data_IF_606132629449
#
_entry.id   IF_606132629449
#
_cell.length_a   1.000
_cell.length_b   1.000
_cell.length_c   1.000
_cell.angle_alpha   90.00
_cell.angle_beta   90.00
_cell.angle_gamma   90.00
#
_symmetry.space_group_name_H-M   'P 1'
#
loop_
_entity.id
_entity.type
_entity.pdbx_description
1 polymer ?
#
# COMPACT_ATOMS: atom_id res chain seq x y z
N UNK A 1 99.66 37.62 28.19
CA UNK A 1 98.32 37.38 28.89
C UNK A 1 97.32 37.96 27.86
N UNK A 2 97.39 39.22 27.41
CA UNK A 2 95.97 40.07 27.02
C UNK A 2 95.63 39.43 25.35
N UNK A 3 96.44 38.47 24.43
CA UNK A 3 95.85 37.31 23.51
C UNK A 3 94.83 36.90 24.34
N UNK A 4 95.09 35.97 25.05
CA UNK A 4 94.57 35.06 25.90
C UNK A 4 92.55 34.97 26.54
N UNK A 5 93.02 36.21 27.47
CA UNK A 5 91.77 36.72 27.39
C UNK A 5 90.70 37.40 26.07
N UNK A 6 91.00 37.66 24.95
CA UNK A 6 90.60 38.22 23.67
C UNK A 6 89.54 37.12 23.11
N UNK A 7 91.10 35.70 23.40
CA UNK A 7 90.14 34.27 22.80
C UNK A 7 89.11 33.78 23.61
N UNK A 8 89.23 34.21 24.85
CA UNK A 8 88.21 33.71 26.14
C UNK A 8 86.88 34.28 25.87
N UNK A 9 87.12 35.62 25.69
CA UNK A 9 86.04 36.26 25.53
C UNK A 9 85.02 36.34 24.41
N UNK A 10 85.78 35.70 22.81
CA UNK A 10 85.34 35.48 21.71
C UNK A 10 84.53 33.96 21.65
N UNK A 11 85.08 33.68 22.71
CA UNK A 11 84.15 32.11 22.80
C UNK A 11 82.67 32.38 23.64
N UNK A 12 82.86 33.25 24.14
CA UNK A 12 81.61 33.26 25.28
C UNK A 12 80.56 33.73 24.27
N UNK A 13 80.66 34.61 23.02
CA UNK A 13 79.62 35.61 22.34
C UNK A 13 79.23 34.80 21.38
N UNK A 14 78.78 33.02 20.98
CA UNK A 14 77.87 32.32 20.31
C UNK A 14 76.53 32.31 21.22
N UNK A 15 75.41 33.54 20.75
CA UNK A 15 74.52 33.14 20.94
C UNK A 15 73.63 31.68 20.43
N UNK A 16 74.27 30.49 20.44
CA UNK A 16 73.47 29.26 19.73
C UNK A 16 71.59 29.20 20.02
N UNK A 17 70.95 30.34 19.16
CA UNK A 17 69.45 30.06 19.67
C UNK A 17 68.90 28.36 18.77
N UNK A 18 68.76 28.11 19.08
CA UNK A 18 67.97 26.68 19.34
C UNK A 18 66.59 26.81 18.96
N UNK A 19 66.30 27.22 17.78
CA UNK A 19 65.06 27.77 17.45
C UNK A 19 64.21 26.18 17.31
N UNK A 20 63.53 25.68 18.36
CA UNK A 20 62.37 24.68 18.29
C UNK A 20 61.52 25.17 16.95
N UNK A 21 60.67 24.92 16.63
CA UNK A 21 59.52 25.17 15.81
C UNK A 21 58.53 26.12 16.57
N UNK A 22 58.80 27.15 16.24
CA UNK A 22 59.33 27.86 14.74
C UNK A 22 59.25 29.27 15.25
N UNK A 23 60.09 30.21 14.63
CA UNK A 23 59.57 31.57 15.02
C UNK A 23 60.45 32.27 13.11
N UNK A 24 60.00 33.16 12.74
CA UNK A 24 58.93 34.03 12.24
C UNK A 24 58.22 34.58 14.13
N UNK A 25 57.85 35.65 13.94
CA UNK A 25 56.83 36.24 15.05
C UNK A 25 55.84 35.59 14.87
N UNK A 26 55.05 34.72 13.98
CA UNK A 26 54.16 34.15 14.06
C UNK A 26 54.05 32.65 13.32
N UNK A 27 54.07 32.03 14.15
CA UNK A 27 54.27 30.25 13.50
C UNK A 27 52.56 29.61 13.11
N UNK A 28 52.67 28.52 12.16
CA UNK A 28 51.20 27.82 12.14
C UNK A 28 51.31 26.22 12.24
N UNK A 29 52.58 26.33 13.08
CA UNK A 29 52.75 24.66 13.53
C UNK A 29 54.01 23.75 12.65
N UNK A 30 54.60 23.76 13.39
CA UNK A 30 55.49 22.05 13.49
C UNK A 30 56.23 21.69 14.87
N UNK A 31 55.77 21.19 15.63
CA UNK A 31 55.74 20.44 16.78
C UNK A 31 56.05 18.79 16.01
N UNK A 32 57.20 18.40 15.88
CA UNK A 32 57.50 17.52 15.72
C UNK A 32 58.02 16.68 17.39
N UNK A 33 57.31 15.68 17.73
CA UNK A 33 57.52 15.19 19.24
C UNK A 33 58.46 13.28 18.78
N UNK A 34 58.87 13.42 17.89
CA UNK A 34 59.92 12.24 17.63
C UNK A 34 61.62 12.47 18.43
N UNK A 35 62.54 11.42 18.26
CA UNK A 35 63.35 11.61 18.50
C UNK A 35 64.32 11.10 17.44
N UNK A 36 65.81 11.51 16.87
CA UNK A 36 66.14 11.13 15.77
C UNK A 36 66.42 9.71 15.23
N UNK A 37 65.42 8.78 15.72
CA UNK A 37 65.99 7.19 15.99
C UNK A 37 64.92 6.13 16.38
N UNK A 38 63.50 7.04 16.86
CA UNK A 38 62.36 5.76 16.86
C UNK A 38 60.99 7.26 17.05
N UNK A 39 60.09 6.73 16.43
CA UNK A 39 58.71 7.61 16.15
C UNK A 39 57.49 6.85 16.55
N UNK A 40 57.78 6.68 18.28
CA UNK A 40 56.87 6.30 19.10
C UNK A 40 56.09 7.15 20.14
N UNK A 41 56.09 8.42 19.90
CA UNK A 41 55.81 9.32 20.90
C UNK A 41 54.16 10.32 19.82
N UNK A 42 53.01 10.09 19.93
CA UNK A 42 51.81 10.71 19.58
C UNK A 42 51.88 11.86 20.54
N UNK A 43 50.79 12.62 19.70
CA UNK A 43 50.07 14.05 20.14
C UNK A 43 49.03 13.73 21.12
N UNK A 44 48.67 14.20 22.26
CA UNK A 44 47.92 14.31 23.07
C UNK A 44 47.31 15.90 23.03
N UNK A 45 46.06 15.80 22.44
CA UNK A 45 45.29 16.70 21.92
C UNK A 45 44.60 17.31 23.66
N UNK A 46 44.47 18.95 23.72
CA UNK A 46 43.79 19.56 25.00
C UNK A 46 42.60 18.63 25.09
N UNK A 47 42.01 18.23 26.19
CA UNK A 47 40.95 17.32 26.83
C UNK A 47 39.82 18.36 27.14
N UNK A 48 38.73 18.18 26.99
CA UNK A 48 37.36 19.21 27.38
C UNK A 48 36.38 18.48 26.92
N UNK A 49 35.60 18.46 28.05
CA UNK A 49 33.82 17.44 27.98
C UNK A 49 32.62 18.32 27.04
N UNK A 50 33.21 19.92 27.07
CA UNK A 50 32.69 20.83 25.95
C UNK A 50 33.14 21.96 25.27
N UNK A 51 32.95 21.73 23.97
CA UNK A 51 33.77 23.36 23.23
C UNK A 51 33.57 24.51 23.60
N UNK A 52 32.56 24.78 24.44
CA UNK A 52 32.49 26.32 25.15
C UNK A 52 33.91 26.51 26.13
N UNK A 53 33.74 25.24 26.81
CA UNK A 53 35.08 25.21 27.95
C UNK A 53 36.25 25.70 26.81
N UNK A 54 36.46 25.47 26.02
CA UNK A 54 37.80 25.76 25.45
C UNK A 54 38.53 27.23 25.00
N UNK A 55 39.62 27.98 25.83
CA UNK A 55 39.94 29.28 25.73
C UNK A 55 41.00 29.78 25.06
N UNK A 56 40.94 30.80 24.33
CA UNK A 56 42.37 31.38 23.62
C UNK A 56 43.27 31.46 24.73
N UNK A 57 44.38 30.92 24.61
CA UNK A 57 45.38 31.95 25.53
C UNK A 57 45.91 32.91 25.52
N UNK A 58 45.59 33.74 24.50
CA UNK A 58 45.98 35.27 24.14
C UNK A 58 44.73 36.14 24.20
N UNK A 59 43.55 35.90 25.36
CA UNK A 59 42.51 36.17 25.15
C UNK A 59 41.56 36.21 24.07
N UNK A 60 40.11 36.54 24.36
CA UNK A 60 39.33 36.68 22.97
C UNK A 60 38.48 35.73 22.80
N UNK A 61 38.23 35.30 21.22
CA UNK A 61 37.64 34.31 20.95
C UNK A 61 38.85 33.03 19.98
N UNK A 62 38.49 32.14 20.60
CA UNK A 62 39.02 30.71 19.91
C UNK A 62 39.66 30.73 18.39
N UNK A 63 40.90 30.23 18.43
CA UNK A 63 41.37 30.59 17.17
C UNK A 63 40.98 29.20 15.88
N UNK A 64 40.77 29.81 14.68
CA UNK A 64 40.98 29.06 13.80
C UNK A 64 41.89 28.19 13.44
N UNK A 65 41.50 26.69 13.38
CA UNK A 65 42.42 25.58 13.24
C UNK A 65 42.72 24.90 14.83
N UNK A 66 41.97 25.29 16.13
CA UNK A 66 41.92 24.58 17.06
C UNK A 66 41.48 23.15 17.06
N UNK A 67 42.30 22.28 17.68
CA UNK A 67 41.89 20.77 17.78
C UNK A 67 41.98 20.55 19.51
N UNK A 68 40.98 19.59 19.82
CA UNK A 68 40.65 19.05 21.02
C UNK A 68 40.22 17.85 20.91
N UNK A 69 40.64 17.00 21.65
CA UNK A 69 39.87 15.79 22.36
C UNK A 69 38.18 16.24 23.19
N UNK A 70 37.33 15.96 22.51
CA UNK A 70 36.02 15.38 22.90
C UNK A 70 35.87 14.56 24.06
N UNK A 71 35.95 14.66 25.55
CA UNK A 71 35.81 13.38 26.57
C UNK A 71 34.34 13.09 26.79
N UNK A 72 33.37 13.80 26.25
CA UNK A 72 32.37 13.64 26.18
C UNK A 72 31.94 12.18 24.84
N UNK A 73 32.15 12.73 23.86
CA UNK A 73 31.75 12.16 22.40
C UNK A 73 33.12 11.13 22.44
N UNK A 74 34.08 10.92 22.85
CA UNK A 74 35.52 10.24 22.82
C UNK A 74 36.21 10.22 21.27
N UNK A 75 36.01 11.84 20.84
CA UNK A 75 36.45 12.29 19.32
C UNK A 75 37.25 13.12 19.74
N UNK A 76 37.76 13.40 18.05
CA UNK A 76 38.99 14.83 17.96
C UNK A 76 37.65 16.38 17.18
N UNK A 77 37.82 17.49 17.58
CA UNK A 77 37.02 17.97 16.98
C UNK A 77 37.95 19.19 16.46
N UNK A 78 37.83 19.85 15.82
CA UNK A 78 38.49 21.24 15.17
C UNK A 78 37.77 22.18 14.83
N UNK A 79 37.72 23.85 15.44
CA UNK A 79 37.42 25.01 14.66
C UNK A 79 37.59 25.80 13.58
N UNK A 80 36.54 25.69 12.88
CA UNK A 80 36.98 26.46 11.65
C UNK A 80 36.95 28.01 11.21
N UNK A 81 36.58 28.71 12.42
CA UNK A 81 37.30 30.08 12.75
C UNK A 81 35.67 30.45 12.74
N UNK A 82 34.17 30.00 12.75
CA UNK A 82 32.80 30.46 12.82
C UNK A 82 32.89 29.19 14.04
N UNK A 83 32.57 27.84 13.42
CA UNK A 83 31.81 26.84 14.81
C UNK A 83 33.16 25.61 14.96
N UNK A 84 32.66 24.83 15.68
CA UNK A 84 33.14 23.36 16.11
C UNK A 84 32.53 22.48 14.87
N UNK A 85 33.36 21.64 14.22
CA UNK A 85 33.32 20.72 13.54
C UNK A 85 32.77 19.27 14.18
N UNK A 86 31.69 18.94 13.44
CA UNK A 86 31.39 17.10 14.26
C UNK A 86 33.02 16.37 14.41
N UNK A 87 32.61 15.41 15.08
CA UNK A 87 33.81 14.61 15.43
C UNK A 87 34.53 13.65 14.12
N UNK A 88 36.56 14.42 13.91
CA UNK A 88 36.47 13.80 12.99
C UNK A 88 37.13 12.64 13.25
N UNK A 89 36.65 11.23 12.76
CA UNK A 89 37.30 10.05 12.41
C UNK A 89 36.37 9.03 13.21
N UNK A 90 35.45 9.45 14.26
CA UNK A 90 34.93 8.38 14.70
C UNK A 90 33.30 8.17 14.46
N UNK A 91 32.67 7.03 14.41
CA UNK A 91 31.50 6.15 13.47
C UNK A 91 32.02 6.48 12.03
N UNK A 92 31.84 5.47 11.10
CA UNK A 92 31.49 6.00 9.57
C UNK A 92 30.53 6.85 9.39
N UNK A 93 30.25 8.26 8.75
CA UNK A 93 29.53 8.53 7.56
C UNK A 93 27.81 7.98 6.99
N UNK A 94 26.87 8.14 7.31
CA UNK A 94 26.44 7.74 7.20
C UNK A 94 25.74 6.82 5.48
N UNK A 95 26.76 8.18 4.42
CA UNK A 95 27.31 7.41 3.40
C UNK A 95 27.24 5.81 3.35
N UNK A 96 27.99 5.84 4.23
CA UNK A 96 28.57 4.04 4.19
C UNK A 96 27.62 3.13 4.27
N UNK A 97 26.46 3.76 5.01
CA UNK A 97 25.19 2.65 5.29
C UNK A 97 24.79 2.57 4.00
N UNK A 98 24.01 1.32 4.06
CA UNK A 98 22.89 0.84 2.88
C UNK A 98 21.78 0.41 3.53
N UNK A 99 20.59 0.94 3.14
CA UNK A 99 19.18 0.27 3.50
C UNK A 99 18.66 -0.55 2.16
N UNK A 100 18.11 -1.51 2.38
CA UNK A 100 17.74 -2.21 1.43
C UNK A 100 15.94 -3.16 2.05
N UNK A 101 14.96 -3.07 1.41
CA UNK A 101 13.58 -3.37 1.56
C UNK A 101 13.00 -4.57 0.26
N UNK A 102 13.83 -4.35 -0.76
CA UNK A 102 13.84 -5.48 -1.37
C UNK A 102 13.80 -6.69 -1.69
N UNK A 103 14.70 -7.29 -0.46
CA UNK A 103 14.95 -8.31 -0.29
C UNK A 103 13.87 -8.80 0.53
N UNK A 104 13.18 -8.78 1.59
CA UNK A 104 12.66 -9.16 2.40
C UNK A 104 10.97 -8.15 2.78
N UNK A 105 10.93 -6.86 2.80
CA UNK A 105 9.97 -6.08 2.11
C UNK A 105 8.80 -6.26 3.21
N UNK A 106 7.64 -6.33 2.57
CA UNK A 106 6.25 -6.86 3.13
C UNK A 106 6.34 -8.52 3.19
N UNK A 107 6.35 -8.94 4.24
CA UNK A 107 6.06 -9.92 4.79
C UNK A 107 4.85 -10.48 5.23
N UNK A 108 4.07 -11.33 4.59
CA UNK A 108 2.55 -11.74 5.56
C UNK A 108 1.61 -11.72 4.62
N UNK A 109 0.39 -11.93 5.22
CA UNK A 109 -1.07 -12.01 3.76
C UNK A 109 -1.69 -10.57 3.79
N UNK A 110 -2.29 -9.83 2.64
CA UNK A 110 -2.43 -8.49 2.83
C UNK A 110 -3.74 -8.99 2.11
N UNK A 111 -4.93 -9.28 2.98
CA UNK A 111 -6.35 -9.28 1.86
C UNK A 111 -7.28 -8.42 2.77
N UNK A 112 -7.76 -7.46 2.05
CA UNK A 112 -9.05 -6.65 2.43
C UNK A 112 -10.27 -7.60 3.31
N UNK A 113 -10.44 -6.91 4.09
CA UNK A 113 -11.18 -7.07 5.16
C UNK A 113 -10.55 -8.14 6.34
N UNK A 114 -9.75 -8.63 5.99
CA UNK A 114 -9.04 -9.57 6.91
C UNK A 114 -8.16 -8.78 7.75
N UNK A 115 -8.18 -9.11 8.97
CA UNK A 115 -7.21 -8.52 10.34
C UNK A 115 -5.53 -9.49 10.22
N UNK A 116 -4.61 -8.56 9.94
CA UNK A 116 -3.75 -8.88 9.53
C UNK A 116 -2.71 -9.98 10.80
N UNK A 117 -2.36 -10.34 10.52
CA UNK A 117 -1.84 -11.53 11.75
C UNK A 117 -0.31 -12.15 11.52
N UNK A 118 0.43 -11.46 11.86
CA UNK A 118 2.08 -11.68 12.12
C UNK A 118 2.43 -11.13 10.60
N UNK A 119 1.70 -9.95 9.83
CA UNK A 119 2.21 -9.29 9.35
C UNK A 119 3.61 -7.94 9.41
N UNK A 120 4.83 -8.22 8.66
CA UNK A 120 5.45 -7.39 8.72
C UNK A 120 6.41 -6.77 7.53
N UNK A 121 6.99 -5.98 7.69
CA UNK A 121 8.15 -4.70 6.90
C UNK A 121 9.67 -4.95 7.29
N UNK A 122 10.43 -5.29 6.33
CA UNK A 122 11.53 -5.58 6.92
C UNK A 122 12.70 -5.18 5.74
N UNK A 123 13.09 -4.31 7.03
CA UNK A 123 14.85 -3.63 6.40
C UNK A 123 16.35 -4.27 6.44
N UNK A 124 16.91 -5.15 5.57
CA UNK A 124 18.37 -4.79 5.77
C UNK A 124 18.71 -3.80 5.51
N UNK A 125 20.03 -3.57 6.65
CA UNK A 125 20.54 -1.96 6.76
C UNK A 125 22.22 -2.68 6.56
N UNK A 126 23.41 -2.46 5.69
CA UNK A 126 24.58 -2.87 5.56
C UNK A 126 25.44 -1.81 5.96
N UNK A 127 26.68 -1.86 6.48
CA UNK A 127 27.55 -0.75 6.91
C UNK A 127 28.35 -1.32 5.99
N UNK A 128 29.13 -0.94 4.79
CA UNK A 128 29.63 -1.15 3.66
C UNK A 128 31.25 -0.25 4.21
N UNK A 129 31.32 0.13 5.06
CA UNK A 129 32.28 1.07 5.69
C UNK A 129 33.64 0.24 6.54
N UNK A 130 34.60 1.04 6.60
CA UNK A 130 35.58 0.72 7.56
C UNK A 130 35.80 0.46 8.88
N UNK A 131 34.25 1.06 9.62
CA UNK A 131 34.22 1.20 11.02
C UNK A 131 32.64 1.04 11.22
N UNK A 132 32.78 0.89 12.73
CA UNK A 132 31.37 0.54 12.64
C UNK A 132 30.36 2.25 12.97
N UNK A 133 29.18 1.97 12.61
CA UNK A 133 27.87 2.86 12.47
C UNK A 133 28.19 3.99 13.69
N UNK A 134 27.47 4.86 13.52
CA UNK A 134 26.58 5.57 14.72
C UNK A 134 25.77 4.88 15.10
N UNK A 135 25.39 5.21 16.42
CA UNK A 135 23.86 4.58 17.02
C UNK A 135 22.80 5.12 16.33
N UNK A 136 22.20 3.76 15.43
CA UNK A 136 21.01 4.49 15.04
C UNK A 136 19.81 3.96 15.88
N UNK A 137 18.92 4.93 15.58
CA UNK A 137 17.70 4.67 16.54
C UNK A 137 16.42 4.92 15.70
N UNK A 138 15.68 3.53 15.86
CA UNK A 138 14.50 3.22 14.95
C UNK A 138 12.93 3.53 15.81
N UNK A 139 11.85 3.65 14.78
CA UNK A 139 10.76 4.22 15.60
C UNK A 139 10.23 4.07 14.48
N UNK A 140 8.64 3.66 15.04
CA UNK A 140 7.31 3.61 14.43
C UNK A 140 7.00 4.60 13.09
N UNK A 141 7.51 5.22 13.38
CA UNK A 141 7.23 6.45 12.10
C UNK A 141 8.42 6.84 11.28
N UNK A 142 8.77 5.78 11.52
CA UNK A 142 10.60 6.00 10.58
C UNK A 142 9.97 5.05 9.25
N UNK A 143 8.38 4.34 9.02
CA UNK A 143 7.86 3.47 7.75
C UNK A 143 6.61 4.46 7.82
N UNK A 144 6.07 5.16 6.84
CA UNK A 144 5.18 5.42 6.45
C UNK A 144 4.55 4.79 5.10
N UNK A 145 3.12 4.20 5.92
CA UNK A 145 2.51 3.30 4.94
C UNK A 145 1.15 4.37 3.50
N UNK A 146 1.41 4.03 2.70
CA UNK A 146 0.28 4.60 1.76
C UNK A 146 -0.25 3.43 0.73
N UNK A 147 -1.04 3.97 0.21
CA UNK A 147 -2.19 3.33 -0.91
C UNK A 147 -3.94 2.37 -0.77
N UNK A 148 -3.29 1.88 0.48
CA UNK A 148 -4.66 1.76 0.93
C UNK A 148 -4.75 1.70 2.47
N UNK A 149 -6.28 1.85 3.16
CA UNK A 149 -6.62 2.36 4.49
C UNK A 149 -6.52 1.25 5.60
N UNK A 150 -6.47 1.16 6.68
CA UNK A 150 -6.86 0.52 7.95
C UNK A 150 -5.62 -0.09 8.05
N UNK A 151 -4.51 -0.15 7.50
CA UNK A 151 -3.62 -0.62 8.27
C UNK A 151 -2.38 0.26 9.22
N UNK A 152 -1.73 -0.33 10.05
CA UNK A 152 -0.61 0.93 10.40
C UNK A 152 0.53 0.06 11.33
N UNK A 153 1.51 1.02 11.55
CA UNK A 153 2.56 0.21 11.83
C UNK A 153 2.40 0.17 13.62
N UNK A 154 2.87 -0.88 14.66
CA UNK A 154 2.65 -1.33 15.49
C UNK A 154 3.71 -1.36 16.74
N UNK A 155 4.67 -1.76 15.66
CA UNK A 155 5.94 -1.66 16.69
C UNK A 155 7.29 -2.00 15.78
N UNK A 156 8.38 -2.28 16.43
CA UNK A 156 9.67 -2.09 15.64
C UNK A 156 11.01 -3.45 16.31
N UNK A 157 11.56 -4.58 16.14
CA UNK A 157 12.15 -5.19 16.85
C UNK A 157 13.56 -4.74 17.24
N UNK A 158 13.97 -3.85 16.76
CA UNK A 158 15.23 -3.15 18.07
C UNK A 158 15.30 -1.48 18.41
N UNK A 159 14.84 -0.50 19.40
CA UNK A 159 14.92 0.37 19.39
C UNK A 159 16.18 1.21 18.93
N UNK A 160 17.26 0.59 18.80
CA UNK A 160 18.28 1.34 18.18
C UNK A 160 19.23 0.37 17.88
N UNK A 161 20.30 0.16 16.68
CA UNK A 161 21.28 -0.42 16.56
C UNK A 161 22.83 0.63 16.33
N UNK A 162 23.83 -0.48 16.62
CA UNK A 162 25.63 -0.43 16.13
C UNK A 162 25.80 -0.84 14.88
N UNK A 163 26.12 -0.77 13.84
CA UNK A 163 26.19 -2.20 12.98
C UNK A 163 27.97 -2.07 12.73
N UNK A 164 28.35 -3.37 12.85
CA UNK A 164 29.97 -3.17 12.53
C UNK A 164 30.22 -2.70 10.98
N UNK A 165 31.87 -2.54 11.17
CA UNK A 165 32.26 -2.61 10.03
C UNK A 165 32.13 -3.97 8.77
N UNK A 166 31.25 -3.84 7.63
CA UNK A 166 31.62 -5.47 6.72
C UNK A 166 30.00 -6.20 7.54
N UNK A 167 28.99 -5.43 8.32
CA UNK A 167 28.14 -6.29 8.76
C UNK A 167 26.88 -5.91 8.43
N UNK A 168 25.56 -6.41 8.26
CA UNK A 168 24.16 -6.25 8.06
C UNK A 168 23.24 -6.33 9.80
N UNK A 169 22.10 -5.94 9.79
CA UNK A 169 21.23 -6.09 10.49
C UNK A 169 20.17 -6.13 9.90
N UNK A 170 19.17 -6.58 10.34
CA UNK A 170 17.74 -6.68 9.77
C UNK A 170 16.57 -5.95 11.26
N UNK A 171 15.83 -4.77 10.82
CA UNK A 171 15.06 -4.01 11.47
C UNK A 171 13.75 -4.26 10.62
N UNK A 172 12.86 -4.82 11.55
CA UNK A 172 11.92 -5.60 11.85
C UNK A 172 10.54 -4.60 12.24
N UNK A 173 9.93 -4.32 11.36
CA UNK A 173 8.38 -3.25 11.79
C UNK A 173 7.43 -4.27 11.64
N UNK A 174 6.45 -4.53 12.93
CA UNK A 174 5.64 -5.00 13.09
C UNK A 174 3.99 -4.45 12.50
N UNK A 175 3.26 -4.81 11.53
CA UNK A 175 1.79 -3.96 11.21
C UNK A 175 0.65 -4.74 11.71
N UNK A 176 -0.46 -3.96 11.73
CA UNK A 176 -1.60 -4.19 12.52
C UNK A 176 -2.55 -3.83 11.78
N UNK A 177 -4.08 -4.47 11.92
CA UNK A 177 -5.03 -3.42 11.53
C UNK A 177 -5.74 -4.40 10.38
N UNK A 178 -6.98 -3.84 9.82
CA UNK A 178 -7.54 -4.89 8.93
C UNK A 178 -7.45 -3.79 7.49
N UNK A 179 -6.96 -4.58 6.50
CA UNK A 179 -6.63 -3.71 4.69
C UNK A 179 -8.44 -3.07 4.99
N UNK A 180 -8.85 -1.65 4.77
CA UNK A 180 -10.54 -1.56 3.88
C UNK A 180 -10.67 -1.35 2.79
N UNK A 181 -9.43 -1.69 1.73
CA UNK A 181 -9.67 -2.01 0.25
C UNK A 181 -8.83 -2.63 -0.36
N UNK A 182 -8.83 -3.08 -1.56
CA UNK A 182 -7.77 -3.61 -2.25
C UNK A 182 -6.43 -2.19 -3.00
N UNK A 183 -5.51 -2.89 -3.44
CA UNK A 183 -4.55 -2.08 -4.45
C UNK A 183 -3.30 -2.29 -3.82
N UNK A 184 -2.50 -1.33 -4.05
CA UNK A 184 -0.69 -1.70 -3.97
C UNK A 184 -0.54 -0.75 -2.90
N UNK A 185 -0.76 -1.38 -1.23
CA UNK A 185 0.40 -0.35 -0.22
C UNK A 185 1.68 -1.01 -0.48
N UNK A 186 2.33 0.64 -0.30
CA UNK A 186 3.32 1.38 0.02
C UNK A 186 4.29 1.37 0.87
N UNK A 187 5.28 1.31 1.28
CA UNK A 187 5.65 1.14 2.28
C UNK A 187 7.22 2.02 2.27
N UNK A 188 7.00 2.78 2.68
CA UNK A 188 8.31 3.97 2.89
C UNK A 188 8.73 4.55 3.90
N UNK A 189 10.06 3.58 3.90
CA UNK A 189 10.64 4.20 5.14
C UNK A 189 12.13 4.80 4.99
N UNK A 190 12.09 5.68 5.67
CA UNK A 190 13.46 6.83 6.35
C UNK A 190 14.07 6.82 7.17
N UNK A 191 15.35 6.85 7.99
CA UNK A 191 15.95 7.11 8.65
C UNK A 191 17.51 7.74 8.66
N UNK A 192 17.82 8.69 9.12
CA UNK A 192 19.13 9.97 9.01
C UNK A 192 19.50 9.82 7.89
N UNK A 193 18.40 9.92 6.97
CA UNK A 193 19.17 10.09 5.46
C UNK A 193 19.51 8.86 4.38
N UNK A 194 19.19 7.44 5.38
CA UNK A 194 18.94 6.31 4.73
C UNK A 194 17.43 6.61 3.64
N UNK A 195 17.05 6.00 3.16
CA UNK A 195 15.77 5.34 3.02
C UNK A 195 15.59 3.77 1.74
N UNK A 196 14.40 3.70 1.72
CA UNK A 196 14.24 2.31 0.71
C UNK A 196 12.76 2.30 0.74
N UNK A 197 11.85 1.94 -0.32
CA UNK A 197 10.50 1.91 -0.55
C UNK A 197 10.32 0.47 -1.13
N UNK A 198 9.44 -0.24 -0.62
CA UNK A 198 8.64 -1.27 -1.03
C UNK A 198 7.22 -1.28 -1.06
N UNK A 199 6.40 -2.42 -1.95
CA UNK A 199 4.99 -2.58 -2.60
C UNK A 199 4.64 -3.88 -2.62
N UNK A 200 3.47 -4.13 -1.93
CA UNK A 200 2.63 -5.29 -1.93
C UNK A 200 1.28 -4.96 -2.35
N UNK A 201 0.68 -5.99 -3.07
CA UNK A 201 -0.71 -6.10 -3.34
C UNK A 201 -1.40 -6.85 -2.47
N UNK A 202 -2.27 -5.80 -2.02
CA UNK A 202 -3.24 -5.98 -0.51
C UNK A 202 -4.65 -6.52 -2.23
N UNK A 203 -5.06 -7.71 -1.91
CA UNK A 203 -6.25 -8.42 -2.63
C UNK A 203 -7.60 -8.41 -1.83
N UNK A 204 -8.37 -8.98 -2.60
CA UNK A 204 -9.44 -8.91 -2.44
C UNK A 204 -10.04 -9.97 -1.55
N UNK A 205 -9.06 -11.02 -1.59
CA UNK A 205 -9.84 -11.79 -0.49
C UNK A 205 -10.70 -12.92 -1.14
N UNK A 206 -11.36 -13.65 -0.84
CA UNK A 206 -13.19 -13.86 -1.10
C UNK A 206 -13.63 -13.31 -0.74
N UNK A 207 -14.72 -13.41 -1.87
CA UNK A 207 -15.88 -12.55 -2.34
C UNK A 207 -17.10 -13.26 -1.45
N UNK A 208 -17.87 -12.25 -0.83
CA UNK A 208 -18.73 -12.60 -0.16
C UNK A 208 -20.27 -11.77 -0.97
N UNK A 209 -21.19 -13.34 -1.69
CA UNK A 209 -21.97 -12.20 -2.35
C UNK A 209 -23.29 -13.47 -1.41
N UNK A 210 -23.98 -12.67 -1.06
CA UNK A 210 -25.23 -13.04 -0.31
C UNK A 210 -26.57 -13.11 -1.61
N UNK A 211 -27.48 -13.64 -1.48
CA UNK A 211 -28.51 -14.02 -2.08
C UNK A 211 -29.86 -14.21 -1.55
N UNK A 212 -30.74 -13.52 -2.48
CA UNK A 212 -32.13 -13.39 -1.62
C UNK A 212 -33.03 -13.93 -3.10
N UNK A 213 -34.20 -14.46 -2.68
CA UNK A 213 -34.95 -15.39 -3.55
C UNK A 213 -34.29 -16.81 -4.78
N UNK A 214 -35.06 -17.09 -5.31
CA UNK A 214 -34.58 -18.07 -6.36
C UNK A 214 -33.97 -16.98 -7.43
N UNK A 215 -33.66 -17.73 -8.66
CA UNK A 215 -32.62 -17.53 -9.80
C UNK A 215 -31.86 -15.98 -9.20
N UNK A 216 -30.83 -16.77 -8.29
CA UNK A 216 -30.13 -15.75 -7.86
C UNK A 216 -28.60 -16.35 -8.30
N UNK A 217 -27.52 -15.78 -8.60
CA UNK A 217 -26.14 -15.78 -8.09
C UNK A 217 -25.50 -16.43 -6.86
N UNK A 218 -24.79 -17.67 -6.95
CA UNK A 218 -24.97 -18.11 -5.72
C UNK A 218 -26.00 -19.46 -5.19
N UNK A 219 -27.23 -19.23 -5.47
CA UNK A 219 -28.51 -20.19 -5.99
C UNK A 219 -28.44 -21.38 -7.23
N UNK A 220 -29.41 -22.04 -5.94
CA UNK A 220 -29.31 -23.39 -7.02
C UNK A 220 -29.72 -23.57 -8.66
N UNK A 221 -30.79 -22.55 -8.95
CA UNK A 221 -31.36 -22.29 -10.42
C UNK A 221 -29.92 -21.72 -11.04
N UNK A 222 -29.17 -21.61 -11.15
CA UNK A 222 -27.52 -20.97 -11.59
C UNK A 222 -25.99 -22.14 -11.50
N UNK A 223 -26.55 -23.40 -11.60
CA UNK A 223 -25.33 -24.20 -11.26
C UNK A 223 -23.98 -24.40 -12.14
N UNK A 224 -24.54 -24.21 -13.36
CA UNK A 224 -23.05 -23.84 -14.17
C UNK A 224 -22.60 -22.67 -13.96
N UNK A 225 -23.27 -21.17 -13.93
CA UNK A 225 -22.91 -20.27 -13.84
C UNK A 225 -22.10 -20.06 -12.47
N UNK A 226 -22.64 -21.16 -11.44
CA UNK A 226 -21.93 -20.39 -10.18
C UNK A 226 -20.58 -21.67 -10.52
N UNK A 227 -20.43 -23.05 -11.21
CA UNK A 227 -19.59 -23.29 -11.31
C UNK A 227 -18.25 -22.90 -12.08
N UNK A 228 -18.85 -21.61 -12.99
CA UNK A 228 -17.77 -20.70 -13.90
C UNK A 228 -16.99 -19.73 -12.55
N UNK A 229 -18.25 -19.45 -11.67
CA UNK A 229 -17.37 -18.57 -10.57
C UNK A 229 -16.70 -19.18 -9.32
N UNK A 230 -16.63 -20.63 -9.48
CA UNK A 230 -15.80 -21.18 -8.58
C UNK A 230 -14.90 -22.06 -9.10
N UNK A 231 -15.04 -21.94 -10.41
CA UNK A 231 -13.78 -22.28 -11.53
C UNK A 231 -12.19 -21.74 -10.69
N UNK A 232 -11.42 -22.36 -10.31
CA UNK A 232 -10.15 -21.44 -10.23
C UNK A 232 -9.36 -21.01 -11.47
N UNK A 233 -9.57 -21.32 -12.47
CA UNK A 233 -9.13 -20.92 -14.04
C UNK A 233 -9.55 -19.49 -14.31
N UNK A 234 -10.95 -19.40 -13.90
CA UNK A 234 -11.58 -18.06 -14.36
C UNK A 234 -11.14 -17.23 -13.16
N UNK A 235 -11.48 -17.45 -11.53
CA UNK A 235 -11.48 -16.80 -10.45
C UNK A 235 -10.79 -17.58 -9.55
N UNK A 236 -9.18 -16.87 -9.71
CA UNK A 236 -8.60 -17.64 -8.39
C UNK A 236 -6.67 -17.05 -8.04
N UNK A 237 -6.02 -17.48 -7.29
CA UNK A 237 -4.38 -16.35 -7.59
C UNK A 237 -4.10 -16.36 -9.06
N UNK A 238 -4.23 -17.27 -9.31
CA UNK A 238 -3.83 -17.29 -10.59
C UNK A 238 -4.68 -17.46 -12.10
N UNK A 239 -5.92 -17.12 -11.53
CA UNK A 239 -7.31 -17.19 -12.78
C UNK A 239 -7.13 -16.07 -13.46
N UNK A 240 -7.86 -15.69 -14.70
CA UNK A 240 -8.23 -14.76 -15.51
C UNK A 240 -8.63 -13.19 -14.35
N UNK A 241 -9.62 -13.66 -13.70
CA UNK A 241 -9.57 -12.51 -12.74
C UNK A 241 -9.00 -13.01 -11.02
N UNK A 242 -8.28 -12.20 -10.17
CA UNK A 242 -7.17 -12.50 -9.34
C UNK A 242 -8.04 -12.53 -7.96
N UNK A 243 -8.68 -13.35 -7.39
CA UNK A 243 -9.41 -13.56 -5.90
C UNK A 243 -9.07 -14.93 -5.94
N UNK A 244 -9.65 -14.86 -4.65
CA UNK A 244 -9.08 -16.53 -3.48
C UNK A 244 -10.57 -16.96 -4.18
N UNK A 245 -11.77 -16.46 -4.74
CA UNK A 245 -12.76 -17.52 -4.76
C UNK A 245 -14.07 -16.75 -4.65
N UNK A 246 -15.46 -17.58 -3.81
CA UNK A 246 -16.61 -16.84 -4.09
C UNK A 246 -17.06 -17.78 -2.13
N UNK A 247 -17.53 -16.95 -1.98
CA UNK A 247 -18.96 -17.51 -1.04
C UNK A 247 -19.90 -16.57 -1.06
N UNK A 248 -21.04 -17.80 -1.26
CA UNK A 248 -22.36 -17.65 -1.09
C UNK A 248 -23.09 -17.86 0.15
N UNK A 249 -24.35 -16.87 0.29
CA UNK A 249 -24.50 -16.77 1.44
C UNK A 249 -26.32 -16.62 1.38
N UNK A 250 -27.48 -17.81 1.43
CA UNK A 250 -28.53 -17.47 1.62
C UNK A 250 -29.08 -16.41 2.28
N UNK A 251 -29.52 -15.39 2.19
CA UNK A 251 -30.37 -14.30 3.13
C UNK A 251 -31.88 -14.42 3.04
N UNK A 252 -32.46 -15.20 2.31
CA UNK A 252 -33.47 -14.89 1.66
C UNK A 252 -34.66 -15.24 3.47
N UNK A 253 -34.68 -16.12 4.07
CA UNK A 253 -34.98 -16.14 5.50
C UNK A 253 -34.30 -14.66 6.66
N UNK A 254 -33.00 -14.21 6.37
CA UNK A 254 -32.54 -13.52 7.49
C UNK A 254 -32.73 -12.09 7.33
N UNK A 255 -32.61 -11.62 5.80
CA UNK A 255 -32.98 -10.51 5.43
C UNK A 255 -33.43 -9.12 6.55
N UNK A 256 -34.87 -9.89 6.43
CA UNK A 256 -36.13 -9.35 7.85
C UNK A 256 -34.73 -8.28 9.01
N UNK A 257 -33.84 -9.48 9.21
CA UNK A 257 -33.30 -8.78 10.86
C UNK A 257 -32.03 -8.49 10.81
N UNK A 258 -31.79 -8.29 9.62
CA UNK A 258 -30.17 -7.97 9.22
C UNK A 258 -29.79 -6.21 9.19
N UNK A 259 -28.95 -5.64 9.58
CA UNK A 259 -28.91 -4.04 9.63
C UNK A 259 -28.28 -4.22 8.68
N UNK A 260 -28.53 -2.18 7.74
CA UNK A 260 -27.44 -1.93 7.07
C UNK A 260 -26.24 -2.15 7.05
N UNK A 261 -25.41 -1.92 8.10
CA UNK A 261 -24.20 -1.93 8.65
C UNK A 261 -23.35 -3.87 8.49
N UNK A 262 -24.33 -4.15 9.00
CA UNK A 262 -24.34 -5.94 8.72
C UNK A 262 -24.14 -6.32 7.70
N UNK A 263 -24.86 -5.45 6.54
CA UNK A 263 -25.04 -6.16 5.03
C UNK A 263 -23.60 -5.82 4.99
N UNK A 264 -23.30 -4.63 5.03
CA UNK A 264 -21.84 -4.06 4.56
C UNK A 264 -20.66 -4.76 4.87
N UNK A 265 -20.45 -4.70 5.89
CA UNK A 265 -19.43 -5.58 7.00
C UNK A 265 -19.31 -6.93 6.71
N UNK A 266 -20.40 -7.68 6.27
CA UNK A 266 -20.22 -8.74 5.99
C UNK A 266 -20.57 -9.46 4.23
N UNK A 267 -20.83 -8.87 3.64
CA UNK A 267 -21.23 -8.96 2.01
C UNK A 267 -20.80 -7.79 1.12
N UNK A 268 -20.26 -8.77 0.28
CA UNK A 268 -19.52 -7.71 -0.85
C UNK A 268 -20.21 -7.31 -2.02
N UNK A 269 -21.01 -8.05 -2.30
CA UNK A 269 -22.28 -7.93 -3.51
C UNK A 269 -23.68 -8.67 -3.05
N UNK A 270 -24.61 -7.87 -3.31
CA UNK A 270 -26.07 -8.87 -2.85
C UNK A 270 -26.52 -9.30 -4.22
N UNK A 271 -27.10 -10.62 -4.36
CA UNK A 271 -27.95 -10.80 -5.62
C UNK A 271 -29.40 -10.73 -5.35
N UNK A 272 -30.19 -10.46 -5.88
CA UNK A 272 -31.36 -10.52 -5.64
C UNK A 272 -32.44 -10.98 -6.79
N UNK A 273 -33.15 -12.05 -6.60
CA UNK A 273 -33.96 -12.45 -7.23
C UNK A 273 -35.53 -11.62 -7.43
N UNK A 274 -36.75 -11.99 -7.80
CA UNK A 274 -38.21 -11.88 -7.47
C UNK A 274 -38.03 -10.36 -6.56
N UNK A 275 -37.04 -9.88 -5.97
CA UNK A 275 -37.86 -8.66 -4.59
C UNK A 275 -38.43 -9.77 -3.70
N UNK A 276 -38.40 -8.63 -2.45
CA UNK A 276 -39.47 -9.11 -1.35
C UNK A 276 -40.36 -8.21 -1.39
N UNK A 277 -41.75 -9.54 -1.22
CA UNK A 277 -42.74 -8.87 -1.15
C UNK A 277 -43.00 -7.65 0.18
N UNK A 278 -42.36 -7.76 0.94
CA UNK A 278 -41.96 -6.59 2.30
C UNK A 278 -40.96 -5.68 1.52
N UNK A 279 -41.83 -4.27 1.48
CA UNK A 279 -41.44 -2.69 1.71
C UNK A 279 -40.34 -2.79 2.22
N UNK A 280 -40.52 -3.30 3.63
CA UNK A 280 -38.82 -2.73 4.59
C UNK A 280 -37.94 -3.48 3.46
N UNK A 281 -37.81 -4.46 2.81
CA UNK A 281 -36.99 -5.18 3.20
C UNK A 281 -36.01 -4.67 1.89
N UNK A 282 -37.23 -4.20 0.65
CA UNK A 282 -36.42 -3.27 -0.37
C UNK A 282 -35.69 -2.35 -0.18
N UNK A 283 -36.22 -1.78 0.61
CA UNK A 283 -36.31 -0.38 1.55
C UNK A 283 -34.27 -0.26 1.35
N UNK A 284 -34.21 -1.74 2.41
CA UNK A 284 -32.78 -1.84 3.16
C UNK A 284 -32.08 -1.96 2.36
N UNK A 285 -32.25 -2.96 0.94
CA UNK A 285 -31.79 -3.47 -0.06
C UNK A 285 -31.57 -1.79 -0.86
N UNK A 286 -31.98 -1.42 -1.27
CA UNK A 286 -32.05 0.47 -1.38
C UNK A 286 -30.69 0.99 -0.73
N UNK A 287 -30.91 1.04 0.33
CA UNK A 287 -29.90 1.76 1.41
C UNK A 287 -28.41 0.69 1.48
N UNK A 288 -28.62 -0.46 0.82
CA UNK A 288 -27.14 -1.05 0.91
C UNK A 288 -26.76 -0.68 -0.33
N UNK A 289 -27.44 -0.41 -1.79
CA UNK A 289 -26.76 0.21 -2.84
C UNK A 289 -26.53 1.64 -3.08
N UNK A 290 -27.09 2.57 -2.16
CA UNK A 290 -27.20 3.73 -1.90
C UNK A 290 -25.93 4.11 -1.42
N UNK A 291 -25.35 3.58 -0.31
CA UNK A 291 -24.30 3.38 0.98
C UNK A 291 -23.26 2.82 -0.03
N UNK A 292 -23.57 2.47 -1.58
CA UNK A 292 -22.10 2.16 -2.66
C UNK A 292 -22.27 0.26 -2.59
N UNK A 293 -22.97 -0.15 -1.88
CA UNK A 293 -23.04 -1.76 -2.10
C UNK A 293 -23.48 -2.13 -3.17
N UNK A 294 -22.84 -3.08 -3.79
CA UNK A 294 -22.79 -4.39 -5.30
C UNK A 294 -24.36 -4.79 -5.09
N UNK A 295 -24.52 -4.64 -6.25
CA UNK A 295 -26.06 -5.26 -6.47
C UNK A 295 -26.32 -5.76 -8.27
N UNK A 296 -26.29 -7.15 -7.82
CA UNK A 296 -27.25 -7.68 -8.88
C UNK A 296 -28.94 -8.00 -9.12
N UNK A 297 -29.94 -7.69 -9.65
CA UNK A 297 -31.10 -7.80 -9.70
C UNK A 297 -31.85 -8.44 -11.16
N UNK A 298 -32.67 -9.67 -10.91
CA UNK A 298 -32.76 -10.18 -11.58
C UNK A 298 -34.18 -10.25 -11.69
N UNK A 299 -35.09 -9.78 -12.87
CA UNK A 299 -36.66 -8.86 -12.51
C UNK A 299 -37.07 -10.10 -13.21
N UNK A 300 -38.21 -10.90 -12.43
CA UNK A 300 -38.71 -11.23 -12.61
C UNK A 300 -40.36 -11.42 -12.20
N UNK A 301 -41.11 -11.34 -13.21
CA UNK A 301 -42.43 -11.31 -13.53
C UNK A 301 -43.45 -9.80 -12.43
N UNK A 302 -44.73 -9.70 -12.19
CA UNK A 302 -45.13 -8.73 -11.23
C UNK A 302 -44.32 -8.75 -9.98
N UNK A 303 -43.61 -9.54 -9.31
CA UNK A 303 -42.76 -9.85 -8.16
C UNK A 303 -42.34 -8.42 -7.98
N UNK A 304 -41.32 -8.55 -8.43
CA UNK A 304 -40.03 -7.36 -8.95
C UNK A 304 -40.88 -6.10 -8.75
N UNK A 305 -42.07 -5.35 -9.10
CA UNK A 305 -42.80 -4.43 -9.36
C UNK A 305 -42.82 -3.36 -8.07
N UNK A 306 -42.70 -4.05 -6.54
CA UNK A 306 -42.25 -3.52 -5.55
C UNK A 306 -40.80 -2.85 -5.29
N UNK A 307 -39.73 -3.92 -5.74
CA UNK A 307 -38.38 -3.66 -5.79
C UNK A 307 -38.00 -2.45 -6.79
N UNK A 308 -38.51 -2.09 -8.07
CA UNK A 308 -38.28 -1.44 -9.05
C UNK A 308 -38.79 0.18 -8.81
N UNK A 309 -40.36 -0.18 -7.99
CA UNK A 309 -40.70 1.07 -7.43
C UNK A 309 -39.85 1.59 -6.35
N UNK A 310 -39.50 0.68 -5.58
CA UNK A 310 -38.58 1.48 -4.19
C UNK A 310 -36.80 2.10 -4.56
N UNK A 311 -36.65 1.53 -6.00
CA UNK A 311 -35.21 1.83 -6.66
C UNK A 311 -35.79 2.76 -8.02
N UNK A 312 -36.70 3.52 -7.92
CA UNK A 312 -37.06 5.03 -8.37
C UNK A 312 -37.74 4.95 -9.66
N UNK A 313 -38.32 3.59 -10.21
CA UNK A 313 -38.53 3.18 -11.70
C UNK A 313 -39.67 3.65 -11.49
N UNK A 314 -40.06 4.20 -12.86
CA UNK A 314 -41.87 4.78 -13.09
C UNK A 314 -42.73 3.97 -13.70
N UNK A 315 -43.74 3.23 -13.30
CA UNK A 315 -44.62 2.26 -13.65
C UNK A 315 -45.78 2.93 -14.60
N UNK A 316 -46.61 2.39 -15.56
CA UNK A 316 -46.46 0.98 -15.20
C UNK A 316 -45.76 -0.40 -15.51
N UNK A 317 -45.39 -1.26 -15.19
CA UNK A 317 -44.17 -2.49 -15.59
C UNK A 317 -44.81 -3.40 -15.92
N UNK A 318 -44.84 -3.77 -17.70
CA UNK A 318 -44.89 -4.65 -18.41
C UNK A 318 -44.44 -5.89 -18.40
N UNK A 319 -44.95 -7.07 -18.34
CA UNK A 319 -43.97 -8.10 -18.52
C UNK A 319 -44.49 -9.38 -20.31
N UNK A 320 -43.69 -9.51 -20.62
CA UNK A 320 -44.10 -10.65 -21.71
C UNK A 320 -43.49 -11.24 -22.19
N UNK A 321 -44.21 -12.67 -22.63
CA UNK A 321 -43.92 -14.22 -22.90
C UNK A 321 -43.15 -13.91 -24.25
N UNK A 322 -41.96 -14.26 -24.63
CA UNK A 322 -41.91 -14.43 -26.19
C UNK A 322 -40.21 -13.08 -26.41
N UNK A 323 -39.90 -12.85 -25.29
CA UNK A 323 -39.00 -11.99 -25.69
C UNK A 323 -37.60 -12.20 -25.12
N UNK A 324 -37.25 -13.33 -25.82
CA UNK A 324 -36.46 -14.69 -25.57
C UNK A 324 -34.79 -14.13 -25.66
N UNK A 325 -34.26 -12.48 -26.00
CA UNK A 325 -33.12 -12.19 -26.50
C UNK A 325 -32.89 -10.72 -26.58
N UNK A 326 -31.64 -10.38 -26.08
CA UNK A 326 -30.97 -8.96 -26.38
C UNK A 326 -30.44 -9.02 -26.99
N UNK A 327 -29.99 -7.70 -27.46
CA UNK A 327 -28.53 -7.53 -28.27
C UNK A 327 -27.48 -6.20 -27.42
N UNK A 328 -26.28 -6.85 -26.87
CA UNK A 328 -25.52 -5.94 -26.44
C UNK A 328 -24.51 -4.66 -27.14
N UNK A 329 -24.59 -3.57 -26.49
CA UNK A 329 -24.17 -2.81 -27.33
C UNK A 329 -22.53 -2.56 -27.21
N UNK A 330 -22.01 -1.52 -27.98
CA UNK A 330 -20.88 -0.56 -27.64
C UNK A 330 -20.11 -0.60 -26.29
N UNK A 331 -20.87 -0.51 -25.28
CA UNK A 331 -20.22 -0.15 -24.26
C UNK A 331 -19.45 -0.88 -23.62
N UNK A 332 -18.05 0.09 -23.42
CA UNK A 332 -16.44 -0.58 -22.99
C UNK A 332 -16.80 -1.49 -22.08
N UNK A 333 -18.05 -1.41 -21.33
CA UNK A 333 -18.20 -2.74 -20.36
C UNK A 333 -18.36 -4.17 -20.89
N UNK A 334 -18.74 -3.86 -21.40
CA UNK A 334 -19.22 -5.45 -22.91
C UNK A 334 -17.56 -5.51 -23.33
N UNK A 335 -16.95 -5.08 -23.26
CA UNK A 335 -15.39 -5.27 -23.74
C UNK A 335 -14.40 -5.44 -22.42
N UNK A 336 -14.55 -5.73 -21.20
CA UNK A 336 -14.16 -6.80 -20.16
C UNK A 336 -12.85 -7.18 -20.31
N UNK A 337 -12.31 -7.76 -19.12
CA UNK A 337 -11.31 -8.84 -18.88
C UNK A 337 -11.39 -10.05 -19.79
N UNK A 338 -12.87 -10.57 -19.99
CA UNK A 338 -12.68 -12.06 -20.44
C UNK A 338 -13.33 -12.30 -21.64
N UNK A 339 -12.69 -10.98 -22.44
CA UNK A 339 -12.74 -10.83 -23.82
C UNK A 339 -14.14 -9.72 -24.54
N UNK A 340 -14.33 -9.22 -25.95
CA UNK A 340 -15.20 -8.63 -26.34
C UNK A 340 -16.46 -9.38 -26.31
N UNK A 341 -18.12 -8.65 -26.07
CA UNK A 341 -18.99 -9.16 -26.05
C UNK A 341 -19.66 -8.50 -26.48
N UNK A 342 -19.57 -7.33 -27.10
CA UNK A 342 -19.70 -6.44 -27.80
C UNK A 342 -20.83 -6.34 -29.33
N UNK A 343 -22.27 -6.32 -29.29
CA UNK A 343 -22.55 -6.60 -30.56
C UNK A 343 -23.61 -8.17 -31.07
N UNK A 344 -23.46 -8.40 -29.31
CA UNK A 344 -23.40 -10.04 -29.83
C UNK A 344 -25.28 -9.85 -29.28
N UNK A 345 -26.15 -11.51 -29.44
CA UNK A 345 -27.00 -11.53 -28.73
C UNK A 345 -26.99 -12.41 -27.59
N UNK A 346 -27.24 -12.56 -26.67
CA UNK A 346 -27.76 -12.32 -25.41
C UNK A 346 -29.57 -13.70 -25.46
N UNK A 347 -29.47 -14.93 -24.79
CA UNK A 347 -30.93 -15.34 -25.16
C UNK A 347 -31.16 -15.76 -23.86
N UNK A 348 -32.72 -15.88 -23.48
CA UNK A 348 -33.20 -16.67 -22.82
C UNK A 348 -34.36 -17.53 -22.94
N UNK A 349 -35.20 -18.15 -21.41
CA UNK A 349 -36.16 -18.99 -22.26
C UNK A 349 -37.98 -18.63 -22.00
N UNK A 350 -37.59 -17.48 -21.54
CA UNK A 350 -39.20 -17.65 -20.75
C UNK A 350 -40.00 -16.02 -20.99
N UNK A 351 -40.25 -15.69 -19.62
CA UNK A 351 -40.97 -14.44 -19.64
C UNK A 351 -40.20 -13.38 -19.55
N UNK A 352 -40.23 -12.10 -19.94
CA UNK A 352 -38.91 -10.79 -19.45
C UNK A 352 -39.85 -9.70 -19.26
N UNK A 353 -39.03 -8.98 -18.42
CA UNK A 353 -39.59 -7.25 -17.75
C UNK A 353 -39.31 -6.73 -19.20
N UNK A 354 -40.43 -5.46 -19.74
CA UNK A 354 -40.71 -5.11 -20.99
C UNK A 354 -40.45 -3.35 -20.22
N UNK A 355 -39.24 -2.86 -19.92
CA UNK A 355 -39.20 -1.76 -19.09
C UNK A 355 -38.69 -0.72 -20.14
N UNK A 356 -39.19 0.58 -20.77
CA UNK A 356 -38.90 1.09 -21.45
C UNK A 356 -37.53 1.87 -20.94
N UNK A 357 -36.88 2.76 -22.02
CA UNK A 357 -35.74 3.97 -21.19
C UNK A 357 -36.60 5.17 -20.49
N UNK A 358 -37.67 5.10 -20.79
CA UNK A 358 -38.54 6.61 -20.14
C UNK A 358 -39.16 5.90 -18.76
N UNK A 359 -38.79 4.70 -18.56
CA UNK A 359 -39.07 4.13 -17.05
C UNK A 359 -37.80 4.02 -15.88
N UNK A 360 -36.61 4.00 -16.87
CA UNK A 360 -35.23 3.88 -15.94
C UNK A 360 -35.32 5.29 -14.94
N UNK A 361 -34.39 5.10 -13.54
CA UNK A 361 -33.86 6.18 -13.32
C UNK A 361 -33.27 7.07 -13.88
N UNK A 362 -32.65 8.13 -13.71
CA UNK A 362 -32.16 9.33 -14.04
C UNK A 362 -29.98 8.69 -14.35
N UNK A 363 -29.45 8.92 -15.42
CA UNK A 363 -28.19 8.71 -15.90
C UNK A 363 -27.43 6.45 -15.69
N UNK A 364 -29.24 6.23 -15.59
CA UNK A 364 -28.79 4.69 -16.04
C UNK A 364 -27.96 4.30 -17.38
N UNK A 365 -27.29 3.49 -17.37
CA UNK A 365 -26.24 3.01 -18.02
C UNK A 365 -26.81 1.71 -19.10
N UNK A 366 -27.73 1.90 -20.48
CA UNK A 366 -27.84 0.55 -20.80
C UNK A 366 -26.73 -0.02 -21.48
N UNK A 367 -26.88 -1.49 -20.96
CA UNK A 367 -25.63 -2.21 -21.96
C UNK A 367 -26.37 -3.45 -22.72
N UNK A 368 -27.45 -3.81 -22.90
CA UNK A 368 -28.22 -4.54 -23.64
C UNK A 368 -29.47 -4.33 -24.14
N UNK A 369 -30.16 -4.11 -25.09
CA UNK A 369 -31.42 -4.09 -25.36
C UNK A 369 -32.15 -5.12 -26.26
N UNK A 370 -33.61 -5.44 -25.79
CA UNK A 370 -34.69 -6.17 -25.90
C UNK A 370 -35.29 -5.51 -26.89
N UNK A 371 -35.59 -5.73 -28.23
CA UNK A 371 -36.56 -5.05 -29.12
C UNK A 371 -36.63 -3.32 -28.66
N UNK A 372 -35.33 -2.77 -28.75
CA UNK A 372 -35.56 -1.33 -28.38
C UNK A 372 -35.85 -0.75 -27.15
N UNK A 373 -36.12 -1.92 -26.29
CA UNK A 373 -36.38 -1.74 -24.75
C UNK A 373 -35.00 -2.24 -24.06
N UNK A 374 -34.39 -1.24 -22.77
CA UNK A 374 -33.33 -1.86 -21.80
C UNK A 374 -33.44 -3.03 -21.28
N UNK A 375 -32.33 -4.06 -21.58
CA UNK A 375 -32.43 -5.59 -21.25
C UNK A 375 -31.42 -5.60 -20.40
N UNK A 376 -30.57 -5.42 -20.26
CA UNK A 376 -29.42 -4.84 -19.42
C UNK A 376 -28.88 -3.45 -19.15
N UNK A 377 -29.05 -3.12 -17.98
CA UNK A 377 -28.59 -1.67 -17.54
C UNK A 377 -28.24 -1.90 -16.40
N UNK A 378 -27.16 -0.57 -16.14
CA UNK A 378 -26.49 -0.11 -14.34
C UNK A 378 -27.69 0.96 -14.22
N UNK A 379 -28.05 1.19 -12.80
CA UNK A 379 -28.38 2.41 -12.35
C UNK A 379 -27.61 3.01 -10.88
N UNK A 380 -28.59 3.69 -9.83
CA UNK A 380 -27.74 4.08 -8.74
C UNK A 380 -26.63 5.33 -8.91
N UNK A 381 -26.80 5.69 -7.87
CA UNK A 381 -25.25 7.02 -8.13
C UNK A 381 -24.69 6.63 -7.83
N UNK A 382 -23.40 5.60 -7.66
CA UNK A 382 -22.50 4.66 -7.69
C UNK A 382 -22.35 3.70 -9.11
N UNK A 383 -23.39 3.59 -9.88
CA UNK A 383 -23.13 2.74 -10.95
C UNK A 383 -23.17 1.45 -10.37
N UNK A 384 -23.05 0.80 -9.22
CA UNK A 384 -23.24 -0.25 -8.79
C UNK A 384 -24.75 -1.28 -8.55
N UNK A 385 -25.44 -0.95 -9.25
CA UNK A 385 -26.94 -2.24 -9.11
C UNK A 385 -26.67 -2.15 -10.75
N UNK A 386 -26.96 -3.60 -10.95
CA UNK A 386 -26.54 -4.08 -12.33
C UNK A 386 -28.19 -5.10 -12.40
N UNK A 387 -28.84 -4.50 -12.93
CA UNK A 387 -30.59 -5.24 -13.43
C UNK A 387 -30.54 -5.60 -14.43
N UNK A 388 -30.82 -7.32 -14.86
CA UNK A 388 -31.25 -8.15 -15.89
C UNK A 388 -32.54 -8.08 -15.91
N UNK A 389 -33.49 -7.83 -17.24
CA UNK A 389 -34.53 -7.79 -17.77
C UNK A 389 -35.52 -9.35 -17.77
N UNK A 390 -34.59 -10.24 -17.29
CA UNK A 390 -34.82 -11.84 -17.31
C UNK A 390 -34.12 -12.71 -16.56
N UNK A 391 -34.56 -13.69 -15.79
CA UNK A 391 -33.70 -14.33 -14.84
C UNK A 391 -33.36 -15.30 -16.01
N UNK A 392 -33.84 -16.01 -16.73
CA UNK A 392 -32.75 -17.04 -17.19
C UNK A 392 -31.98 -16.80 -18.25
N UNK A 393 -30.85 -16.17 -18.30
CA UNK A 393 -29.99 -15.60 -18.80
C UNK A 393 -28.55 -16.11 -18.27
N UNK A 394 -28.28 -16.23 -16.93
CA UNK A 394 -27.52 -17.16 -16.03
C UNK A 394 -27.85 -18.67 -16.27
N UNK A 395 -28.58 -19.60 -16.65
CA UNK A 395 -28.99 -21.27 -16.82
C UNK A 395 -29.32 -21.31 -17.92
N UNK A 396 -29.64 -20.35 -19.65
CA UNK A 396 -29.38 -20.72 -20.73
C UNK A 396 -28.64 -21.80 -21.29
N UNK A 397 -28.95 -22.20 -22.26
CA UNK A 397 -28.29 -23.14 -22.79
C UNK A 397 -26.29 -23.16 -23.02
N UNK A 398 -26.48 -21.92 -23.68
CA UNK A 398 -25.10 -21.21 -23.79
C UNK A 398 -24.41 -21.12 -22.39
N UNK A 399 -24.92 -20.96 -21.43
CA UNK A 399 -23.92 -20.84 -19.90
C UNK A 399 -23.87 -22.43 -19.73
N UNK A 400 -22.14 -22.83 -20.05
CA UNK A 400 -22.06 -24.25 -20.28
C UNK A 400 -20.41 -25.09 -20.05
N UNK A 401 -20.27 -25.96 -18.98
CA UNK A 401 -19.42 -26.70 -18.51
C UNK A 401 -18.69 -25.47 -17.67
N UNK A 402 -17.43 -25.35 -17.38
CA UNK A 402 -16.20 -24.53 -16.48
C UNK A 402 -15.36 -23.60 -16.71
N UNK A 403 -15.14 -23.45 -17.93
CA UNK A 403 -14.53 -22.68 -19.35
C UNK A 403 -15.73 -21.36 -19.14
N UNK A 404 -15.20 -20.37 -19.98
CA UNK A 404 -15.65 -19.23 -20.43
C UNK A 404 -15.42 -18.88 -21.51
N UNK A 405 -15.81 -19.28 -22.32
CA UNK A 405 -15.74 -19.98 -24.29
C UNK A 405 -17.43 -19.39 -24.79
N UNK A 406 -18.29 -19.30 -25.09
CA UNK A 406 -19.65 -18.40 -25.35
C UNK A 406 -19.62 -16.77 -25.41
N UNK A 407 -19.89 -16.02 -26.07
CA UNK A 407 -19.74 -14.90 -26.10
C UNK A 407 -21.14 -14.37 -25.11
N UNK A 408 -22.15 -15.28 -24.61
CA UNK A 408 -22.65 -14.44 -23.37
C UNK A 408 -22.29 -15.03 -22.48
N UNK A 409 -21.48 -15.97 -21.63
CA UNK A 409 -20.95 -16.33 -20.43
C UNK A 409 -19.50 -15.31 -20.55
N UNK A 410 -18.48 -14.58 -21.89
CA UNK A 410 -18.07 -13.95 -21.93
C UNK A 410 -19.13 -12.38 -21.45
N UNK A 411 -19.64 -12.31 -21.71
CA UNK A 411 -20.95 -10.99 -21.68
C UNK A 411 -21.09 -10.92 -20.02
N UNK A 412 -21.44 -12.06 -19.11
CA UNK A 412 -21.69 -12.42 -17.92
C UNK A 412 -20.79 -12.20 -16.91
N UNK A 413 -19.60 -12.92 -17.36
CA UNK A 413 -18.42 -12.53 -16.79
C UNK A 413 -18.10 -11.33 -16.38
N UNK A 414 -17.93 -10.68 -17.92
CA UNK A 414 -17.73 -9.37 -17.88
C UNK A 414 -18.18 -8.41 -17.06
N UNK A 415 -19.64 -8.62 -17.07
CA UNK A 415 -20.14 -7.75 -15.71
C UNK A 415 -19.90 -8.07 -14.62
N UNK A 416 -19.42 -9.36 -14.15
CA UNK A 416 -18.93 -10.07 -12.74
C UNK A 416 -17.29 -9.35 -12.53
N UNK A 417 -16.58 -9.29 -13.67
CA UNK A 417 -15.29 -8.40 -13.72
C UNK A 417 -15.90 -6.84 -13.02
N UNK A 418 -16.79 -6.21 -14.03
CA UNK A 418 -17.34 -4.56 -13.78
C UNK A 418 -17.39 -4.67 -12.24
N UNK A 419 -18.17 -5.67 -12.16
CA UNK A 419 -18.99 -5.50 -10.50
C UNK A 419 -18.25 -5.83 -9.10
N UNK A 420 -17.55 -6.85 -9.47
CA UNK A 420 -15.73 -6.83 -8.33
C UNK A 420 -15.00 -5.53 -8.74
N UNK A 421 -14.92 -4.92 -9.29
CA UNK A 421 -13.87 -3.95 -9.39
C UNK A 421 -14.95 -2.77 -8.65
N UNK A 422 -16.18 -2.66 -8.43
CA UNK A 422 -16.63 -1.58 -7.90
C UNK A 422 -16.67 -2.26 -6.02
N UNK A 423 -16.33 -3.37 -6.00
CA UNK A 423 -16.23 -3.11 -4.59
C UNK A 423 -14.93 -2.44 -3.73
N UNK A 424 -15.34 -1.57 -3.04
CA UNK A 424 -14.35 -0.73 -2.20
C UNK A 424 -13.00 -1.44 -1.31
#
# INVERSE_FOLDING_TARGET
>A
MQKLYILVLLTFSSLVVGQTGMGTPTPRGALDINRPLTNTFGLVLPTNDDTAKMLNPQGGTIAEGTMMYDSTDKCIKFFDGTAWSDCLGVGSSNSDLTADCTKDGFVGTFERGTTLSGATFKITITNNGKRASKLLSFQTTDLVLSGVSGISVSGVSAASAIIPAGQSVTIRYDLSGTPTGRGTLTGDWSNLGLGCTNTVTVSLGSIRIAYYGDYTIGGSYYPTFNSQLQSGKNYGTHGIYKIKGFVFTNITNTLANLTLDYLQDNYDILCIGRGSARTTDNAKLKAFADAGGVMFVFLENSDSNNLLTTFGFTAPFNYSYGNKSATTNSNSINWGLFGNSTNITLNTFSESALLTAAQLPANSTILAVCNNNPGIFITGSHNTTIFFWDEDLHYHSSVSGTDINTPQEIFLHNLMAYALDKIR
#
